data_IF_186477974915
#
_entry.id   IF_186477974915
#
_cell.length_a   1.000
_cell.length_b   1.000
_cell.length_c   1.000
_cell.angle_alpha   90.00
_cell.angle_beta   90.00
_cell.angle_gamma   90.00
#
_symmetry.space_group_name_H-M   'P 1'
#
loop_
_entity.id
_entity.type
_entity.pdbx_description
1 polymer ?
#
# COMPACT_ATOMS: atom_id res chain seq x y z
N UNK A 1 -20.63 -4.92 -7.10
CA UNK A 1 -19.76 -4.54 -8.28
C UNK A 1 -18.78 -4.16 -7.48
N UNK A 2 -17.47 -4.36 -7.48
CA UNK A 2 -16.03 -4.14 -6.67
C UNK A 2 -15.67 -3.10 -7.85
N UNK A 3 -15.40 -2.07 -7.40
CA UNK A 3 -14.52 -0.93 -8.60
C UNK A 3 -13.28 -0.49 -7.73
N UNK A 4 -11.86 -0.98 -8.33
CA UNK A 4 -10.35 -0.82 -7.84
C UNK A 4 -9.94 0.23 -8.50
N UNK A 5 -9.73 1.36 -8.17
CA UNK A 5 -9.11 2.81 -8.62
C UNK A 5 -7.67 2.26 -8.31
N UNK A 6 -7.09 2.10 -9.15
CA UNK A 6 -5.41 2.54 -9.14
C UNK A 6 -5.47 4.45 -9.58
N UNK A 7 -5.20 5.21 -8.54
CA UNK A 7 -4.72 6.33 -8.53
C UNK A 7 -3.88 7.30 -9.88
N UNK A 8 -3.08 6.36 -10.41
CA UNK A 8 -2.09 6.78 -11.04
C UNK A 8 -1.87 6.01 -12.38
N UNK A 9 -2.71 6.62 -13.45
CA UNK A 9 -2.49 5.75 -14.96
C UNK A 9 -1.47 6.41 -15.36
N UNK A 10 0.12 5.91 -15.88
CA UNK A 10 0.96 5.81 -16.68
C UNK A 10 0.89 4.75 -17.92
N UNK A 11 0.28 5.67 -19.08
CA UNK A 11 0.69 5.42 -20.47
C UNK A 11 1.91 4.77 -20.41
N UNK A 12 2.35 3.77 -20.69
CA UNK A 12 4.13 3.19 -21.10
C UNK A 12 4.23 3.36 -22.85
N UNK A 13 5.02 4.24 -22.81
CA UNK A 13 4.89 4.57 -24.29
C UNK A 13 6.06 3.43 -24.92
N UNK A 14 5.11 3.48 -26.10
CA UNK A 14 6.20 2.09 -27.18
C UNK A 14 7.07 2.25 -27.75
N UNK A 15 8.34 2.69 -27.06
CA UNK A 15 9.49 2.79 -27.99
C UNK A 15 10.70 2.02 -27.12
N UNK A 16 10.88 0.81 -27.07
CA UNK A 16 12.17 0.09 -27.07
C UNK A 16 11.73 -1.15 -26.01
N UNK A 17 11.40 -2.31 -26.79
CA UNK A 17 11.46 -3.23 -27.01
C UNK A 17 12.75 -3.86 -27.34
N UNK A 18 13.50 -4.38 -26.17
CA UNK A 18 14.77 -5.04 -26.93
C UNK A 18 14.33 -6.79 -26.72
N UNK A 19 14.70 -7.30 -27.98
CA UNK A 19 14.25 -8.66 -28.78
C UNK A 19 13.86 -9.99 -27.72
N UNK A 20 14.20 -9.62 -26.47
CA UNK A 20 14.53 -11.06 -25.55
C UNK A 20 13.23 -11.38 -24.44
N UNK A 21 12.02 -10.09 -24.76
CA UNK A 21 11.28 -10.73 -24.12
C UNK A 21 9.70 -10.88 -24.89
N UNK A 22 10.05 -10.67 -26.44
CA UNK A 22 9.14 -10.73 -27.30
C UNK A 22 8.17 -11.99 -27.50
N UNK A 23 7.92 -13.25 -26.45
CA UNK A 23 7.17 -14.47 -26.52
C UNK A 23 6.05 -14.09 -25.50
N UNK A 24 5.75 -12.95 -24.77
CA UNK A 24 4.72 -12.91 -24.29
C UNK A 24 3.85 -11.69 -24.16
N UNK A 25 4.03 -10.68 -25.30
CA UNK A 25 3.76 -9.43 -25.44
C UNK A 25 2.36 -9.13 -26.40
N UNK A 26 1.59 -9.80 -26.27
CA UNK A 26 0.01 -9.51 -27.09
C UNK A 26 0.13 -7.85 -26.87
N UNK A 27 0.32 -7.16 -28.35
CA UNK A 27 -0.58 -5.86 -27.93
C UNK A 27 -1.65 -5.90 -28.03
N UNK A 28 -2.31 -5.23 -26.96
CA UNK A 28 -3.46 -4.90 -26.86
C UNK A 28 -3.91 -3.71 -26.03
N UNK A 29 -3.95 -2.44 -26.62
CA UNK A 29 -4.70 -1.35 -25.19
C UNK A 29 -5.36 -2.13 -24.24
N UNK A 30 -5.04 -1.74 -23.42
CA UNK A 30 -6.01 -2.26 -21.83
C UNK A 30 -6.79 -1.78 -21.44
N UNK A 31 -7.94 -2.06 -22.63
CA UNK A 31 -9.61 -1.34 -21.86
C UNK A 31 -9.61 -2.08 -20.58
N UNK A 32 -9.68 -0.88 -19.64
CA UNK A 32 -9.64 -1.45 -18.16
C UNK A 32 -11.22 -2.32 -18.28
N UNK A 33 -11.20 -3.97 -18.35
CA UNK A 33 -12.51 -4.83 -18.18
C UNK A 33 -13.27 -3.82 -17.06
N UNK A 34 -14.48 -4.02 -17.09
CA UNK A 34 -15.28 -3.89 -15.92
C UNK A 34 -15.44 -5.54 -15.50
N UNK A 35 -15.27 -5.23 -13.65
CA UNK A 35 -15.46 -6.44 -13.07
C UNK A 35 -16.65 -6.90 -12.87
N UNK A 36 -17.18 -7.52 -13.79
CA UNK A 36 -18.41 -8.31 -13.52
C UNK A 36 -18.24 -9.32 -12.84
N UNK A 37 -19.48 -9.44 -12.16
CA UNK A 37 -19.46 -10.48 -10.89
C UNK A 37 -19.61 -12.12 -11.77
N UNK A 38 -18.67 -12.61 -12.06
CA UNK A 38 -18.73 -14.11 -12.96
C UNK A 38 -20.11 -14.85 -11.91
N UNK A 39 -21.02 -15.07 -12.85
CA UNK A 39 -21.86 -16.66 -12.17
C UNK A 39 -20.83 -17.88 -11.59
N UNK A 40 -21.70 -17.88 -9.91
CA UNK A 40 -21.35 -19.45 -9.49
C UNK A 40 -20.74 -19.97 -9.91
N UNK A 41 -19.91 -20.76 -9.82
CA UNK A 41 -19.42 -22.28 -9.89
C UNK A 41 -17.93 -22.40 -8.73
N UNK A 42 -18.17 -22.97 -8.02
CA UNK A 42 -17.10 -23.64 -7.00
C UNK A 42 -16.75 -22.66 -6.00
N UNK A 43 -17.35 -23.33 -4.62
CA UNK A 43 -16.89 -23.05 -3.43
C UNK A 43 -17.28 -22.27 -2.51
N UNK A 44 -16.02 -20.50 -2.84
CA UNK A 44 -16.37 -19.52 -2.55
C UNK A 44 -16.57 -18.19 -2.96
N UNK A 45 -16.94 -17.30 -2.31
CA UNK A 45 -17.20 -16.12 -3.06
C UNK A 45 -16.02 -15.57 -3.59
N UNK A 46 -16.34 -13.80 -3.79
CA UNK A 46 -15.00 -13.32 -4.65
C UNK A 46 -13.99 -12.80 -3.42
N UNK A 47 -12.78 -12.52 -3.19
CA UNK A 47 -11.87 -12.42 -2.39
C UNK A 47 -11.20 -11.45 -3.03
N UNK A 48 -10.97 -10.31 -1.57
CA UNK A 48 -10.21 -9.20 -1.54
C UNK A 48 -8.62 -9.65 -1.36
N UNK A 49 -7.54 -9.72 -1.51
CA UNK A 49 -6.11 -9.39 -0.72
C UNK A 49 -5.49 -8.61 -1.30
N UNK A 50 -4.58 -8.18 0.08
CA UNK A 50 -3.85 -6.93 0.25
C UNK A 50 -2.27 -7.16 0.58
N UNK A 51 -1.58 -6.40 -0.06
CA UNK A 51 -0.12 -6.57 0.13
C UNK A 51 0.55 -5.43 -0.05
N UNK A 52 1.86 -4.53 0.58
CA UNK A 52 2.60 -3.41 0.70
C UNK A 52 4.14 -4.13 0.76
N UNK A 53 4.88 -3.16 0.69
CA UNK A 53 6.66 -3.13 0.59
C UNK A 53 7.12 -4.37 0.46
N UNK A 54 6.57 -5.01 -0.42
CA UNK A 54 7.66 -6.46 -1.29
C UNK A 54 9.15 -6.04 -0.90
N UNK A 55 9.52 -4.79 -1.54
CA UNK A 55 10.95 -4.72 -1.61
C UNK A 55 11.76 -6.12 -2.85
N UNK A 56 10.99 -6.60 -3.54
CA UNK A 56 11.90 -7.74 -4.26
C UNK A 56 12.92 -7.47 -4.48
N UNK A 57 14.12 -6.74 -4.40
CA UNK A 57 15.60 -6.63 -4.75
C UNK A 57 16.17 -7.29 -3.37
N UNK A 58 15.60 -7.69 -2.38
CA UNK A 58 15.90 -8.75 -1.74
C UNK A 58 15.54 -10.14 -1.89
N UNK A 59 16.79 -10.63 -2.16
CA UNK A 59 16.21 -12.46 -2.71
C UNK A 59 15.63 -12.65 -1.92
N UNK A 60 15.51 -12.48 -0.70
CA UNK A 60 14.28 -13.41 0.30
C UNK A 60 12.70 -13.05 0.05
N UNK A 61 12.65 -11.84 -0.37
CA UNK A 61 11.35 -11.49 -0.52
C UNK A 61 10.89 -11.71 -2.28
N UNK A 62 11.54 -11.68 -2.72
CA UNK A 62 11.88 -12.54 -4.41
C UNK A 62 11.61 -13.93 -4.40
N UNK A 63 11.91 -14.50 -3.41
CA UNK A 63 11.97 -16.03 -3.07
C UNK A 63 10.53 -16.25 -2.04
N UNK A 64 10.01 -15.39 -1.29
CA UNK A 64 8.72 -15.47 -1.03
C UNK A 64 7.55 -15.07 -2.11
N UNK A 65 7.74 -14.58 -2.49
CA UNK A 65 6.63 -13.97 -3.53
C UNK A 65 6.87 -15.47 -4.88
N UNK A 66 7.88 -16.28 -5.14
CA UNK A 66 7.70 -16.90 -5.56
C UNK A 66 7.03 -18.07 -5.19
N UNK A 67 7.12 -18.69 -3.76
CA UNK A 67 6.71 -19.22 -2.86
C UNK A 67 5.18 -19.41 -2.93
N UNK A 68 4.46 -18.11 -3.56
CA UNK A 68 2.80 -18.33 -3.18
C UNK A 68 2.34 -18.96 -4.27
N UNK A 69 1.27 -19.56 -4.03
CA UNK A 69 0.35 -20.54 -4.18
C UNK A 69 -0.35 -19.91 -5.88
N UNK A 70 0.26 -21.22 -7.21
CA UNK A 70 -0.44 -20.78 -8.59
C UNK A 70 -1.90 -21.27 -8.17
N UNK A 71 -2.53 -21.70 -7.51
CA UNK A 71 -3.76 -22.79 -7.41
C UNK A 71 -4.70 -21.90 -6.59
N UNK A 72 -4.36 -21.38 -5.19
CA UNK A 72 -4.64 -21.01 -4.22
C UNK A 72 -5.52 -19.83 -4.29
N UNK A 73 -5.23 -19.17 -5.20
CA UNK A 73 -5.39 -17.57 -5.23
C UNK A 73 -5.83 -17.22 -6.65
N UNK A 74 -6.05 -18.21 -7.85
CA UNK A 74 -5.89 -18.18 -8.86
C UNK A 74 -7.20 -17.32 -9.59
N UNK A 75 -8.20 -17.05 -8.58
CA UNK A 75 -9.51 -16.40 -9.26
C UNK A 75 -9.68 -15.22 -7.91
N UNK A 76 -8.71 -14.40 -7.36
CA UNK A 76 -8.67 -13.93 -6.35
C UNK A 76 -8.00 -12.47 -6.77
N UNK A 77 -8.27 -11.15 -6.05
CA UNK A 77 -8.43 -10.03 -6.24
C UNK A 77 -7.04 -9.78 -5.30
N UNK A 78 -5.98 -9.14 -6.18
CA UNK A 78 -4.76 -8.69 -5.08
C UNK A 78 -4.43 -7.03 -5.49
N UNK A 79 -4.55 -6.60 -4.36
CA UNK A 79 -4.01 -4.83 -4.03
C UNK A 79 -2.76 -4.86 -3.58
N UNK A 80 -2.18 -4.34 -4.12
CA UNK A 80 -0.81 -4.15 -4.22
C UNK A 80 -0.70 -2.24 -4.11
N UNK A 81 -0.17 -1.91 -2.18
CA UNK A 81 -0.21 -0.91 -1.98
C UNK A 81 1.64 -0.40 -2.18
N UNK A 82 2.37 -0.49 -3.42
CA UNK A 82 3.94 0.22 -3.23
C UNK A 82 4.79 -0.77 -2.84
N UNK A 83 5.67 -0.19 -3.29
CA UNK A 83 6.87 -0.61 -3.06
C UNK A 83 7.21 -2.53 -3.52
N UNK A 84 6.79 -2.39 -4.56
CA UNK A 84 7.49 -3.84 -4.90
C UNK A 84 8.50 -3.76 -5.45
N UNK A 85 9.39 -3.41 -5.80
CA UNK A 85 11.16 -3.42 -6.62
C UNK A 85 11.42 -1.75 -6.59
N UNK A 86 13.01 -1.40 -6.51
CA UNK A 86 13.53 -0.66 -7.02
C UNK A 86 14.14 -0.69 -8.12
N UNK A 87 14.56 -1.83 -8.70
CA UNK A 87 14.87 -2.47 -10.11
C UNK A 87 13.96 -2.76 -10.92
N UNK A 88 13.66 -2.25 -12.15
CA UNK A 88 12.77 -2.14 -12.90
C UNK A 88 12.51 -3.85 -13.57
N UNK A 89 14.11 -4.21 -13.52
CA UNK A 89 13.53 -5.93 -13.97
C UNK A 89 13.12 -7.12 -12.67
N UNK A 90 13.04 -6.49 -11.55
CA UNK A 90 12.90 -6.97 -10.58
C UNK A 90 11.31 -6.68 -10.43
N UNK A 91 11.22 -5.71 -10.20
CA UNK A 91 9.91 -5.01 -11.02
C UNK A 91 8.76 -5.84 -11.77
N UNK A 92 9.29 -6.23 -12.84
CA UNK A 92 8.57 -6.73 -13.73
C UNK A 92 8.80 -8.05 -13.71
N UNK A 93 9.32 -8.49 -12.95
CA UNK A 93 9.32 -10.06 -12.64
C UNK A 93 8.63 -10.22 -11.58
N UNK A 94 8.31 -9.67 -10.31
CA UNK A 94 7.48 -9.15 -9.33
C UNK A 94 6.03 -9.19 -9.52
N UNK A 95 5.63 -8.38 -10.77
CA UNK A 95 4.13 -7.95 -11.70
C UNK A 95 3.93 -9.10 -12.30
N UNK A 96 4.80 -9.89 -12.58
CA UNK A 96 4.74 -11.20 -13.82
C UNK A 96 3.80 -12.25 -12.94
N UNK A 97 4.82 -12.31 -11.48
CA UNK A 97 4.62 -13.59 -10.59
C UNK A 97 3.14 -13.68 -10.01
N UNK A 98 2.88 -12.41 -9.39
CA UNK A 98 2.03 -12.15 -9.00
C UNK A 98 0.45 -11.99 -9.80
N UNK A 99 0.68 -11.91 -11.26
CA UNK A 99 -0.23 -12.21 -12.56
C UNK A 99 -0.68 -12.85 -12.50
N UNK A 100 0.29 -14.26 -12.18
CA UNK A 100 0.06 -15.71 -12.71
C UNK A 100 -0.69 -15.96 -12.04
N UNK A 101 -0.59 -15.52 -10.44
CA UNK A 101 -1.30 -16.41 -9.32
C UNK A 101 -2.52 -15.87 -8.63
N UNK A 102 -3.05 -14.32 -8.92
CA UNK A 102 -4.49 -13.57 -8.92
C UNK A 102 -4.90 -13.45 -10.10
N UNK A 103 -6.14 -13.73 -10.17
CA UNK A 103 -7.30 -13.15 -11.47
C UNK A 103 -6.76 -11.38 -11.75
N UNK A 104 -6.49 -10.64 -10.33
CA UNK A 104 -6.53 -8.97 -10.82
C UNK A 104 -5.74 -8.85 -10.22
N UNK A 105 -4.62 -7.83 -10.38
CA UNK A 105 -3.96 -7.31 -9.57
C UNK A 105 -4.12 -5.83 -9.97
N UNK A 106 -4.29 -5.46 -8.97
CA UNK A 106 -4.14 -3.82 -8.75
C UNK A 106 -2.98 -2.81 -8.05
N UNK A 107 -2.14 -1.86 -8.40
CA UNK A 107 -1.38 -1.88 -8.03
C UNK A 107 -1.27 0.00 -8.36
N UNK A 108 -0.44 0.49 -7.00
CA UNK A 108 -0.14 2.02 -6.96
C UNK A 108 1.51 2.07 -6.47
N UNK A 109 2.25 2.97 -7.51
CA UNK A 109 3.50 2.85 -6.93
C UNK A 109 3.88 3.69 -5.71
N UNK A 110 4.78 3.21 -5.11
CA UNK A 110 5.50 3.43 -3.56
C UNK A 110 7.22 4.49 -3.98
N UNK A 111 7.55 4.67 -3.33
CA UNK A 111 8.76 5.74 -3.35
C UNK A 111 9.47 4.57 -3.97
N UNK A 112 10.01 3.42 -3.65
CA UNK A 112 10.94 2.90 -4.30
C UNK A 112 10.78 2.51 -5.48
N UNK A 113 9.30 1.99 -6.06
CA UNK A 113 9.12 1.83 -7.60
C UNK A 113 9.30 3.26 -8.17
N UNK A 114 9.70 4.62 -7.95
CA UNK A 114 9.91 5.64 -8.76
C UNK A 114 11.56 6.18 -8.64
N UNK A 115 12.07 5.64 -7.36
CA UNK A 115 13.55 6.01 -7.21
C UNK A 115 14.33 5.77 -8.85
N UNK A 116 14.84 6.80 -9.46
CA UNK A 116 15.83 6.52 -10.62
C UNK A 116 17.30 6.66 -10.23
N UNK A 117 18.05 5.50 -10.35
CA UNK A 117 19.19 5.40 -9.65
C UNK A 117 20.05 6.27 -10.04
N UNK A 118 21.16 7.17 -9.81
CA UNK A 118 22.54 6.84 -9.67
C UNK A 118 23.30 7.35 -8.34
N UNK A 119 23.31 5.71 -8.36
CA UNK A 119 24.76 5.37 -6.71
C UNK A 119 24.10 5.83 -5.44
N UNK A 120 23.71 5.67 -4.59
CA UNK A 120 23.78 6.12 -3.22
C UNK A 120 22.89 5.65 -2.25
N UNK A 121 23.38 4.89 -0.80
CA UNK A 121 22.70 4.31 0.06
C UNK A 121 21.98 5.32 1.31
N UNK A 122 21.34 6.30 1.15
CA UNK A 122 21.15 6.85 2.42
C UNK A 122 19.18 6.60 2.59
N UNK A 123 18.75 6.92 3.78
CA UNK A 123 16.89 6.77 4.15
C UNK A 123 16.71 8.32 3.80
N UNK A 124 15.30 8.15 3.80
CA UNK A 124 14.42 9.53 2.89
C UNK A 124 15.21 10.12 1.10
N UNK A 125 15.45 9.64 0.42
CA UNK A 125 15.95 9.60 -0.67
C UNK A 125 15.38 10.50 -1.61
N UNK A 126 13.51 10.80 -1.07
CA UNK A 126 13.21 11.43 -1.81
C UNK A 126 13.86 13.14 -1.68
N UNK A 127 14.11 13.72 -1.23
CA UNK A 127 14.63 14.85 -0.19
C UNK A 127 15.68 15.15 -1.34
N UNK A 128 16.45 13.99 -1.93
CA UNK A 128 17.84 14.43 -2.34
C UNK A 128 17.34 13.71 -4.14
N UNK A 129 17.06 12.71 -4.25
CA UNK A 129 16.64 11.98 -5.65
C UNK A 129 15.81 13.01 -6.81
N UNK A 130 15.04 13.58 -6.00
CA UNK A 130 13.71 14.40 -6.36
C UNK A 130 14.28 15.78 -7.17
N UNK A 131 14.13 15.87 -8.43
CA UNK A 131 13.96 17.67 -8.59
C UNK A 131 12.61 18.14 -8.90
N UNK A 132 12.37 19.24 -8.17
CA UNK A 132 10.70 19.51 -8.42
C UNK A 132 10.54 21.01 -9.00
N UNK A 133 9.67 21.35 -10.13
CA UNK A 133 9.33 22.62 -10.11
C UNK A 133 9.59 23.59 -9.46
N UNK A 134 9.81 25.35 -9.47
CA UNK A 134 10.16 25.81 -8.54
C UNK A 134 9.32 26.24 -7.41
N UNK A 135 8.08 26.26 -7.79
CA UNK A 135 7.03 26.32 -7.24
C UNK A 135 6.51 25.30 -5.90
N UNK A 136 7.03 24.59 -5.97
CA UNK A 136 7.20 23.07 -5.58
C UNK A 136 8.01 22.94 -4.27
N UNK A 137 7.95 22.69 -3.04
CA UNK A 137 9.08 22.81 -1.81
C UNK A 137 8.55 21.62 -1.27
N UNK A 138 9.55 20.84 -0.56
CA UNK A 138 9.63 19.86 0.03
C UNK A 138 9.73 20.31 1.36
N UNK A 139 9.60 21.65 2.09
CA UNK A 139 9.60 22.16 3.22
C UNK A 139 8.15 22.97 3.72
N UNK A 140 6.98 22.71 2.96
CA UNK A 140 5.71 22.40 3.15
C UNK A 140 4.49 21.68 2.77
N UNK A 141 3.41 21.97 2.12
CA UNK A 141 2.43 21.58 1.96
C UNK A 141 2.22 21.23 0.15
N UNK A 142 3.05 22.04 -0.41
CA UNK A 142 3.15 22.06 -1.80
C UNK A 142 3.18 21.11 -2.35
N UNK A 143 3.95 20.00 -1.84
CA UNK A 143 4.09 18.76 -1.99
C UNK A 143 2.96 18.27 -2.38
N UNK A 144 2.69 17.40 -1.52
CA UNK A 144 1.32 17.01 -1.02
C UNK A 144 0.39 17.65 -1.61
N UNK A 145 -0.26 18.60 -1.85
CA UNK A 145 -1.11 19.11 -2.25
C UNK A 145 -0.88 18.91 -4.06
N UNK A 146 0.28 19.14 -4.62
CA UNK A 146 0.44 18.90 -5.93
C UNK A 146 -0.16 17.35 -6.58
N UNK A 147 0.66 16.32 -5.84
CA UNK A 147 0.20 14.99 -6.10
C UNK A 147 -1.24 14.65 -5.70
N UNK A 148 -1.87 15.23 -4.86
CA UNK A 148 -3.18 15.08 -4.18
C UNK A 148 -3.80 15.63 -5.41
N UNK A 149 -4.07 16.72 -5.89
CA UNK A 149 -4.82 17.62 -7.16
C UNK A 149 -4.72 16.54 -8.19
N UNK A 150 -3.34 15.76 -8.83
CA UNK A 150 -3.39 15.11 -10.14
C UNK A 150 -4.54 14.16 -10.18
N UNK A 151 -5.32 13.57 -8.64
CA UNK A 151 -6.18 12.88 -8.57
C UNK A 151 -7.59 13.53 -9.22
N UNK A 152 -7.74 14.72 -9.22
CA UNK A 152 -9.08 15.38 -9.24
C UNK A 152 -9.82 14.87 -10.97
N UNK A 153 -8.60 14.64 -11.82
CA UNK A 153 -9.31 13.86 -13.29
C UNK A 153 -9.99 12.97 -13.42
N UNK A 154 -9.92 12.18 -11.81
CA UNK A 154 -10.78 11.01 -11.49
C UNK A 154 -12.31 11.20 -10.55
N UNK A 155 -12.32 12.63 -10.55
CA UNK A 155 -13.66 12.50 -9.66
C UNK A 155 -14.88 12.01 -10.81
N UNK A 156 -14.83 12.58 -11.32
CA UNK A 156 -16.48 11.65 -12.31
C UNK A 156 -16.36 10.38 -12.49
N UNK A 157 -15.46 9.36 -12.20
CA UNK A 157 -15.21 8.44 -11.64
C UNK A 157 -15.88 7.35 -10.52
N UNK A 158 -15.27 8.34 -9.61
CA UNK A 158 -15.48 8.22 -8.03
C UNK A 158 -16.85 8.65 -8.01
N UNK A 159 -17.36 9.73 -8.29
CA UNK A 159 -18.86 9.91 -7.99
C UNK A 159 -19.70 8.71 -8.75
N UNK A 160 -19.61 8.14 -9.96
CA UNK A 160 -20.38 6.98 -10.66
C UNK A 160 -20.22 5.17 -9.76
N UNK A 161 -19.03 5.37 -9.33
CA UNK A 161 -18.59 4.39 -8.09
C UNK A 161 -19.55 4.62 -6.88
N UNK A 162 -19.22 5.80 -6.49
CA UNK A 162 -20.38 6.12 -5.28
C UNK A 162 -21.82 5.74 -5.50
N UNK A 163 -22.15 5.79 -6.38
CA UNK A 163 -23.70 6.29 -6.91
C UNK A 163 -24.12 4.90 -7.62
N UNK A 164 -23.06 3.88 -7.76
CA UNK A 164 -23.31 1.91 -8.21
C UNK A 164 -23.05 1.01 -6.94
N UNK A 165 -21.96 1.70 -6.20
CA UNK A 165 -21.00 0.58 -5.52
C UNK A 165 -21.25 0.99 -4.14
N UNK A 166 -21.80 -0.23 -3.21
CA UNK A 166 -22.12 -0.41 -1.29
C UNK A 166 -21.03 -0.60 -1.12
N UNK A 167 -20.25 -1.03 -1.49
CA UNK A 167 -18.65 -1.53 -0.68
C UNK A 167 -17.63 -0.66 -1.48
N UNK A 168 -17.00 0.21 -1.33
CA UNK A 168 -15.68 0.90 -1.75
C UNK A 168 -14.18 0.47 -0.44
N UNK A 169 -13.26 -0.02 -1.71
CA UNK A 169 -11.99 -0.51 -1.24
C UNK A 169 -10.84 0.94 -1.89
N UNK A 170 -10.31 2.04 -1.17
CA UNK A 170 -9.32 2.78 -1.50
C UNK A 170 -7.98 2.30 -1.19
N UNK A 171 -6.97 2.35 -1.89
CA UNK A 171 -5.79 2.30 -1.41
C UNK A 171 -4.44 3.38 -1.85
N UNK A 172 -3.49 3.48 -1.23
CA UNK A 172 -2.66 4.71 -1.65
C UNK A 172 -1.32 3.63 -1.09
N UNK A 173 0.13 3.98 -1.33
CA UNK A 173 1.26 3.49 -0.89
C UNK A 173 1.72 4.44 0.45
N UNK A 174 1.56 5.81 0.31
CA UNK A 174 1.76 6.69 2.01
C UNK A 174 0.47 6.34 2.52
N UNK A 175 1.13 7.18 4.12
CA UNK A 175 0.04 6.71 4.99
C UNK A 175 -0.78 8.30 5.60
N UNK A 176 -2.34 7.54 5.18
CA UNK A 176 -3.61 8.48 5.39
C UNK A 176 -3.42 9.73 6.64
N UNK A 177 -2.85 8.35 8.06
CA UNK A 177 -3.12 9.67 9.11
C UNK A 177 -2.24 9.16 9.97
N UNK A 178 -1.62 10.36 10.68
CA UNK A 178 -0.17 10.39 11.89
C UNK A 178 -0.95 8.83 12.63
N UNK A 179 -2.14 8.92 12.96
CA UNK A 179 -2.21 8.44 14.23
C UNK A 179 -1.73 6.62 13.97
N UNK A 180 -2.05 6.32 12.14
CA UNK A 180 -1.16 5.13 11.90
C UNK A 180 0.60 4.72 11.36
N UNK A 181 0.77 5.62 12.38
CA UNK A 181 2.24 5.67 12.48
C UNK A 181 2.61 6.01 14.24
N UNK A 182 3.74 4.93 14.42
CA UNK A 182 3.66 4.46 16.13
C UNK A 182 4.44 6.34 16.30
N UNK A 183 4.04 6.30 18.04
CA UNK A 183 4.66 7.92 18.33
C UNK A 183 5.81 7.54 18.01
N UNK A 184 6.59 8.87 17.35
CA UNK A 184 8.02 9.11 17.49
C UNK A 184 8.97 8.42 18.81
N UNK A 185 8.53 8.82 19.82
CA UNK A 185 9.74 8.59 20.99
C UNK A 185 9.26 6.75 21.14
N UNK A 186 8.64 6.02 20.37
CA UNK A 186 8.62 4.74 19.81
C UNK A 186 9.96 4.10 18.37
N UNK A 187 9.82 4.89 17.86
CA UNK A 187 10.74 5.09 16.48
C UNK A 187 11.76 4.71 16.60
N UNK A 188 12.90 4.09 16.09
CA UNK A 188 13.88 4.18 15.67
C UNK A 188 14.65 5.16 14.80
N UNK A 189 14.03 5.43 13.86
CA UNK A 189 14.23 6.64 13.07
C UNK A 189 13.08 7.46 13.72
N UNK A 190 12.98 8.96 14.19
CA UNK A 190 12.59 9.94 14.89
C UNK A 190 11.87 10.77 13.90
N UNK A 191 12.67 11.30 12.63
CA UNK A 191 12.04 11.76 11.36
C UNK A 191 11.32 10.93 10.28
N UNK A 192 10.84 9.77 10.40
CA UNK A 192 9.91 9.54 10.04
C UNK A 192 8.48 9.55 9.72
N UNK A 193 7.60 10.27 10.85
CA UNK A 193 6.63 11.03 10.89
C UNK A 193 6.06 11.79 9.70
N UNK A 194 7.37 12.45 9.80
CA UNK A 194 7.50 13.68 8.86
C UNK A 194 7.70 13.29 7.13
N UNK A 195 7.46 12.54 6.41
CA UNK A 195 7.58 11.57 5.33
C UNK A 195 6.70 10.59 4.94
N UNK A 196 5.62 10.08 5.75
CA UNK A 196 4.92 9.09 5.72
C UNK A 196 3.93 9.07 5.02
N UNK A 197 3.11 10.59 4.94
CA UNK A 197 2.27 10.96 3.98
C UNK A 197 1.54 12.25 4.20
N UNK A 198 0.37 12.69 4.18
CA UNK A 198 -0.36 13.78 4.59
C UNK A 198 -1.92 13.94 4.64
N UNK A 199 -2.34 15.34 4.92
CA UNK A 199 -3.49 15.42 5.31
C UNK A 199 -4.71 15.18 4.31
N UNK A 200 -3.78 16.41 3.77
CA UNK A 200 -4.87 15.76 1.78
C UNK A 200 -5.14 14.56 1.27
N UNK A 201 -4.43 13.53 2.09
CA UNK A 201 -4.54 12.18 1.69
C UNK A 201 -6.00 11.47 2.25
N UNK A 202 -5.99 11.86 3.84
CA UNK A 202 -7.38 11.52 4.65
C UNK A 202 -8.27 12.25 3.96
N UNK A 203 -8.25 13.82 3.73
CA UNK A 203 -9.69 14.35 3.12
C UNK A 203 -9.90 13.83 1.81
N UNK A 204 -9.32 13.27 1.53
CA UNK A 204 -9.49 12.67 0.09
C UNK A 204 -10.66 11.47 -0.04
N UNK A 205 -9.47 10.55 1.24
CA UNK A 205 -9.98 9.25 1.27
C UNK A 205 -11.79 9.57 1.98
N UNK A 206 -11.63 10.35 2.96
CA UNK A 206 -13.24 11.41 3.59
C UNK A 206 -13.97 11.40 2.63
N UNK A 207 -14.11 12.20 2.10
CA UNK A 207 -14.59 12.62 0.56
C UNK A 207 -15.09 11.55 -0.37
N UNK A 208 -14.14 10.32 -0.14
CA UNK A 208 -14.79 9.09 -0.92
C UNK A 208 -15.84 8.08 0.03
N UNK A 209 -15.21 8.32 1.11
CA UNK A 209 -15.86 7.14 1.98
C UNK A 209 -16.88 7.70 2.97
N UNK A 210 -17.07 9.45 3.17
CA UNK A 210 -18.07 9.83 4.17
C UNK A 210 -17.15 9.91 5.28
N UNK A 211 -18.13 10.91 6.24
CA UNK A 211 -17.73 10.85 7.88
C UNK A 211 -18.29 10.01 8.73
N UNK A 212 -19.02 9.37 8.40
CA UNK A 212 -19.91 8.32 9.47
C UNK A 212 -20.04 6.83 9.31
N UNK A 213 -20.08 6.38 10.38
CA UNK A 213 -19.61 5.14 10.23
C UNK A 213 -20.17 4.21 9.28
N UNK A 214 -19.77 3.79 8.35
CA UNK A 214 -20.01 2.75 7.22
C UNK A 214 -19.26 1.37 7.31
N UNK A 215 -20.30 0.57 7.41
CA UNK A 215 -19.16 -0.93 7.81
C UNK A 215 -18.61 -1.41 6.32
N UNK A 216 -18.83 -0.31 5.23
CA UNK A 216 -18.33 -0.70 4.06
C UNK A 216 -16.73 0.18 3.83
N UNK A 217 -16.71 1.05 4.56
CA UNK A 217 -15.19 1.72 4.22
C UNK A 217 -14.19 1.11 4.10
N UNK A 218 -13.70 0.77 3.68
CA UNK A 218 -11.85 0.13 3.45
C UNK A 218 -10.91 0.99 2.71
N UNK A 219 -9.55 1.46 3.61
CA UNK A 219 -8.67 1.68 3.01
C UNK A 219 -7.30 1.38 3.27
N UNK A 220 -6.75 0.96 1.93
CA UNK A 220 -5.27 -0.04 2.35
C UNK A 220 -3.88 0.74 2.06
N UNK A 221 -2.84 0.39 3.11
CA UNK A 221 -1.43 1.64 2.75
C UNK A 221 -0.38 0.96 3.06
N UNK A 222 0.73 1.55 3.09
CA UNK A 222 2.11 1.06 3.18
C UNK A 222 2.82 1.85 3.65
N UNK A 223 4.20 1.69 3.24
CA UNK A 223 5.52 2.39 3.47
C UNK A 223 5.94 2.43 4.95
N UNK A 224 5.59 2.53 5.73
CA UNK A 224 5.69 2.52 7.37
C UNK A 224 6.55 0.91 7.77
N UNK A 225 6.28 0.00 6.94
CA UNK A 225 6.69 -1.34 7.61
C UNK A 225 5.60 -1.62 8.41
N UNK A 226 4.78 -1.18 9.41
CA UNK A 226 4.16 -1.40 10.38
C UNK A 226 2.90 -1.83 10.37
N UNK A 227 2.40 -3.41 10.31
CA UNK A 227 1.55 -3.92 10.92
C UNK A 227 0.01 -2.96 11.23
N UNK A 228 -1.15 -2.73 10.23
CA UNK A 228 -1.80 -1.83 10.93
C UNK A 228 -3.07 -3.14 10.28
N UNK A 229 -4.60 -2.88 11.25
CA UNK A 229 -5.44 -3.69 11.01
C UNK A 229 -6.58 -2.42 11.69
N UNK A 230 -7.31 -1.99 11.72
CA UNK A 230 -7.64 -0.75 12.66
C UNK A 230 -8.65 -0.03 12.05
N UNK A 231 -9.76 0.41 13.14
CA UNK A 231 -11.03 1.19 12.26
C UNK A 231 -10.83 2.72 13.29
N UNK A 232 -10.62 3.29 12.06
CA UNK A 232 -10.43 4.75 13.25
C UNK A 232 -11.43 5.76 12.18
N UNK A 233 -11.93 6.17 13.29
CA UNK A 233 -13.38 7.29 12.57
C UNK A 233 -13.94 6.75 11.76
N UNK A 234 -14.36 5.30 11.66
CA UNK A 234 -15.58 4.70 10.75
C UNK A 234 -14.97 3.98 9.58
N UNK A 235 -13.92 4.30 9.40
CA UNK A 235 -13.28 3.42 8.00
C UNK A 235 -12.17 2.98 8.93
N UNK A 236 -12.57 1.50 8.44
CA UNK A 236 -10.85 0.50 8.66
C UNK A 236 -9.89 0.62 7.70
N UNK A 237 -8.49 1.13 8.38
CA UNK A 237 -7.47 0.62 7.27
C UNK A 237 -6.68 0.07 7.67
N UNK A 238 -5.81 -0.67 6.61
CA UNK A 238 -5.21 -1.64 7.00
C UNK A 238 -3.85 -1.76 6.36
N UNK A 239 -2.70 -2.21 6.77
CA UNK A 239 -1.13 -1.96 6.34
C UNK A 239 -0.50 -3.79 6.22
N UNK A 240 -0.77 -4.24 5.01
CA UNK A 240 -0.17 -5.54 5.30
C UNK A 240 1.39 -5.51 4.51
N UNK A 241 2.46 -5.14 5.23
CA UNK A 241 3.67 -5.68 4.86
C UNK A 241 4.71 -6.45 4.38
N UNK A 242 5.04 -6.82 3.48
CA UNK A 242 6.20 -7.79 3.32
C UNK A 242 7.72 -7.48 3.66
N UNK A 243 7.75 -6.38 4.33
CA UNK A 243 8.81 -5.07 4.80
C UNK A 243 10.09 -5.97 4.27
N UNK A 244 11.13 -5.21 5.07
CA UNK A 244 12.70 -6.10 4.65
C UNK A 244 12.62 -7.06 5.59
N UNK A 245 13.88 -8.07 5.14
CA UNK A 245 14.06 -9.54 5.83
C UNK A 245 14.50 -9.04 7.01
N UNK A 246 15.19 -7.81 7.33
CA UNK A 246 15.83 -7.97 8.45
C UNK A 246 14.61 -7.36 9.90
N UNK A 247 13.53 -7.07 9.43
CA UNK A 247 13.05 -6.37 10.11
C UNK A 247 11.69 -7.26 10.54
N UNK A 248 11.14 -8.16 9.25
CA UNK A 248 10.63 -9.50 9.57
C UNK A 248 11.00 -10.13 11.00
N UNK A 249 12.61 -10.76 10.60
CA UNK A 249 13.15 -11.02 11.99
C UNK A 249 13.15 -10.41 13.62
N UNK A 250 12.20 -9.52 13.72
CA UNK A 250 12.46 -8.68 15.21
C UNK A 250 10.63 -9.23 15.20
N UNK A 251 9.73 -10.16 14.69
CA UNK A 251 8.43 -10.18 14.52
C UNK A 251 7.74 -9.20 14.83
N UNK A 252 7.48 -8.16 14.87
CA UNK A 252 6.63 -6.73 14.80
C UNK A 252 5.83 -6.62 13.97
N UNK A 253 5.93 -7.07 12.77
CA UNK A 253 5.24 -6.25 11.72
C UNK A 253 3.95 -7.49 11.56
N UNK A 254 3.85 -8.16 12.43
CA UNK A 254 2.48 -9.35 12.10
C UNK A 254 3.11 -10.41 10.91
N UNK A 255 1.45 -10.48 10.18
CA UNK A 255 1.95 -11.23 8.56
C UNK A 255 2.40 -12.34 8.29
N UNK A 256 4.00 -12.75 9.04
CA UNK A 256 4.61 -14.15 7.99
C UNK A 256 3.50 -14.93 7.80
N UNK A 257 2.08 -15.54 8.40
CA UNK A 257 1.48 -16.58 8.67
C UNK A 257 0.36 -16.44 7.59
N UNK A 258 0.07 -15.20 7.28
CA UNK A 258 -1.57 -14.40 6.94
C UNK A 258 -1.44 -13.63 5.58
N UNK A 259 -0.05 -13.58 5.63
CA UNK A 259 0.63 -12.75 4.02
C UNK A 259 -0.09 -13.60 2.61
N UNK A 260 -0.63 -13.50 1.92
CA UNK A 260 -1.52 -11.82 1.40
C UNK A 260 -2.30 -11.85 2.15
N UNK A 261 -2.89 -10.62 2.75
CA UNK A 261 -4.26 -11.07 3.87
C UNK A 261 -5.43 -10.43 3.20
N UNK A 262 -6.43 -11.27 3.49
CA UNK A 262 -7.34 -10.85 2.90
C UNK A 262 -8.71 -10.38 3.51
N UNK A 263 -8.95 -8.99 3.35
CA UNK A 263 -9.31 -8.43 3.98
C UNK A 263 -11.18 -8.38 3.28
N UNK A 264 -11.59 -8.64 2.00
CA UNK A 264 -12.98 -8.92 1.93
C UNK A 264 -13.15 -10.63 0.98
N UNK A 265 -14.45 -11.14 2.20
CA UNK A 265 -14.21 -12.63 1.33
C UNK A 265 -16.16 -12.70 1.55
N UNK A 266 -17.08 -13.02 0.10
CA UNK A 266 -18.02 -13.51 -0.26
C UNK A 266 -19.10 -12.02 0.02
N UNK A 267 -19.00 -10.76 -0.04
CA UNK A 267 -19.62 -9.93 0.32
C UNK A 267 -19.84 -8.84 1.53
N UNK A 268 -18.59 -9.38 2.10
CA UNK A 268 -18.22 -8.39 3.66
C UNK A 268 -16.73 -8.60 3.49
N UNK A 269 -16.19 -7.40 4.10
CA UNK A 269 -15.06 -7.30 5.02
C UNK A 269 -15.36 -7.66 5.98
N UNK A 270 -13.70 -8.61 5.94
CA UNK A 270 -13.59 -9.32 7.74
C UNK A 270 -13.98 -9.33 8.72
N UNK A 271 -15.39 -9.39 9.37
CA UNK A 271 -15.64 -9.20 10.51
C UNK A 271 -14.54 -8.62 11.56
N UNK A 272 -13.56 -9.24 11.32
CA UNK A 272 -12.93 -9.11 12.63
C UNK A 272 -11.22 -8.48 12.37
N UNK A 273 -11.09 -7.36 13.25
CA UNK A 273 -9.83 -6.85 12.64
C UNK A 273 -8.69 -7.92 13.39
N UNK A 274 -7.85 -8.35 12.38
CA UNK A 274 -6.54 -9.04 12.76
C UNK A 274 -6.01 -8.52 13.58
N UNK A 275 -4.89 -9.64 14.53
CA UNK A 275 -4.07 -9.07 15.19
C UNK A 275 -2.86 -8.91 14.97
N UNK A 276 -2.62 -7.12 15.27
CA UNK A 276 -1.54 -6.56 14.70
C UNK A 276 -0.85 -5.66 15.67
N UNK A 277 0.69 -5.91 16.34
CA UNK A 277 1.29 -5.32 17.46
C UNK A 277 0.69 -3.76 17.92
N UNK A 278 1.05 -2.68 16.99
CA UNK A 278 0.61 -1.17 17.21
C UNK A 278 -1.04 -1.13 17.34
N UNK A 279 -1.85 -2.13 16.17
CA UNK A 279 -3.56 -1.94 16.34
C UNK A 279 -3.67 -2.24 18.25
N UNK A 280 -3.23 -3.47 18.27
CA UNK A 280 -3.24 -4.05 19.55
C UNK A 280 -2.85 -3.21 20.66
N UNK A 281 -1.91 -2.64 20.41
CA UNK A 281 -1.44 -1.45 21.38
C UNK A 281 -2.07 -0.42 21.66
N UNK A 282 -2.61 0.28 20.76
CA UNK A 282 -3.07 1.59 20.75
C UNK A 282 -4.37 1.59 20.97
N UNK A 283 -5.17 0.19 21.12
CA UNK A 283 -6.68 -0.37 21.30
C UNK A 283 -6.85 -0.31 23.12
N UNK A 284 -5.63 -0.42 24.01
CA UNK A 284 -5.48 -0.41 25.26
C UNK A 284 -4.58 0.21 25.54
N UNK A 285 -3.46 1.64 24.98
CA UNK A 285 -2.82 2.60 25.73
C UNK A 285 -3.52 3.33 24.80
N UNK A 286 -3.83 4.54 25.21
CA UNK A 286 -4.35 6.16 25.01
C UNK A 286 -3.03 6.50 24.23
N UNK A 287 -2.24 7.89 22.86
CA UNK A 287 -1.98 7.93 22.50
C UNK A 287 -1.96 8.73 23.43
N UNK A 288 -0.20 9.32 23.11
CA UNK A 288 0.37 10.30 24.37
C UNK A 288 1.32 10.87 23.58
N UNK A 289 1.16 11.90 22.30
CA UNK A 289 1.88 12.25 21.25
C UNK A 289 2.63 13.51 21.91
N UNK A 290 2.21 14.05 22.77
CA UNK A 290 3.51 15.36 23.65
C UNK A 290 4.17 14.63 24.69
N UNK A 291 4.23 13.21 24.85
CA UNK A 291 5.09 12.59 25.19
C UNK A 291 6.67 12.25 24.86
N UNK A 292 7.56 13.04 25.08
CA UNK A 292 8.87 12.88 24.16
C UNK A 292 10.33 11.80 25.31
N UNK A 293 9.41 11.20 26.70
CA UNK A 293 10.44 10.10 26.76
C UNK A 293 10.48 9.37 25.74
N UNK A 294 12.06 8.76 25.55
CA UNK A 294 11.80 7.54 24.69
C UNK A 294 11.44 6.15 25.45
N UNK A 295 10.63 5.34 24.59
CA UNK A 295 10.41 4.30 25.10
C UNK A 295 11.85 3.44 25.41
N UNK A 296 11.92 2.31 26.23
CA UNK A 296 12.92 1.88 26.49
C UNK A 296 13.53 1.03 25.74
N UNK A 297 13.25 0.53 24.58
CA UNK A 297 13.57 -0.15 23.86
C UNK A 297 14.43 0.76 22.44
N UNK A 298 14.00 2.03 22.38
CA UNK A 298 14.40 3.07 21.44
C UNK A 298 15.96 3.56 22.68
N UNK A 299 15.87 4.08 23.56
CA UNK A 299 16.63 4.81 24.57
C UNK A 299 18.03 3.84 24.67
N UNK A 300 17.92 2.74 24.69
CA UNK A 300 18.88 1.54 24.72
C UNK A 300 20.16 1.70 23.73
N UNK A 301 19.71 2.39 22.72
CA UNK A 301 20.14 2.93 21.22
C UNK A 301 21.41 4.10 21.62
N UNK A 302 20.48 4.97 22.30
CA UNK A 302 20.94 6.42 22.40
C UNK A 302 21.65 6.61 24.13
N UNK A 303 21.22 5.57 24.97
CA UNK A 303 22.40 5.67 26.21
C UNK A 303 23.83 4.88 25.73
N UNK A 304 24.01 4.58 25.22
CA UNK A 304 25.74 4.01 24.36
C UNK A 304 26.97 4.91 23.95
N UNK A 305 26.37 6.00 24.55
CA UNK A 305 27.41 7.08 24.14
C UNK A 305 28.09 7.61 25.62
#
# INVERSE_FOLDING_TARGET
MISCLSLSSYSFCEKIALKKYRRCVKTGCIKRPQVVSGAKKDGFGLRVFVLSDLHTDYPENMAWVRSLSTKRHDKDVLLVAGDVAEMYDNFILTMSLLKERFEYVFFVPGNHDLWCRWETEDACKDFHACKWPGNLSNRDTSLALYFDSMNEKNQNTVKQIQSTCSQIITFSHFVPRQELCPEKRMLFYPNLPKIIGSDWLEDRIRSIHGVESSSFACHVFGHTHFCWDAVVDGIRYVQAPLAYPRERKRRMNGGETWLPFCIYLDGEFGAKVMPCYWSDYYAINPRTPNNTELAPWVARFYNLI
#
